data_IF_869468922458
#
_entry.id   IF_869468922458
#
_cell.length_a   1.000
_cell.length_b   1.000
_cell.length_c   1.000
_cell.angle_alpha   90.00
_cell.angle_beta   90.00
_cell.angle_gamma   90.00
#
_symmetry.space_group_name_H-M   'P 1'
#
loop_
_entity.id
_entity.type
_entity.pdbx_description
1 polymer ?
#
# COMPACT_ATOMS: atom_id res chain seq x y z
N UNK A 1 20.61 11.91 -18.89
CA UNK A 1 21.41 11.42 -19.96
C UNK A 1 22.26 12.66 -21.08
N UNK A 2 23.50 13.06 -21.26
CA UNK A 2 23.52 14.39 -22.08
C UNK A 2 23.81 14.08 -23.44
N UNK A 3 23.03 14.14 -23.90
CA UNK A 3 22.37 13.93 -25.52
C UNK A 3 23.84 14.44 -26.01
N UNK A 4 24.77 13.44 -26.75
CA UNK A 4 26.31 13.46 -27.18
C UNK A 4 25.85 14.96 -28.35
N UNK A 5 27.02 15.86 -28.62
CA UNK A 5 26.72 16.70 -29.83
C UNK A 5 25.83 15.80 -30.81
N UNK A 6 25.04 16.90 -31.40
CA UNK A 6 24.09 16.00 -32.78
C UNK A 6 25.51 16.45 -33.90
N UNK A 7 25.70 14.75 -34.60
CA UNK A 7 26.07 14.06 -35.36
C UNK A 7 26.40 15.17 -37.18
N UNK A 8 25.00 14.82 -37.04
CA UNK A 8 24.39 15.95 -38.11
C UNK A 8 22.87 16.95 -37.93
N UNK A 9 22.45 17.69 -39.20
CA UNK A 9 21.56 18.58 -39.01
C UNK A 9 20.74 18.32 -40.17
N UNK A 10 19.71 17.64 -39.95
CA UNK A 10 18.65 17.98 -41.56
C UNK A 10 18.53 19.36 -41.70
N UNK A 11 18.70 19.31 -43.37
CA UNK A 11 17.84 20.14 -44.41
C UNK A 11 16.44 20.82 -44.23
N UNK A 12 16.07 21.72 -44.20
CA UNK A 12 14.82 21.90 -44.26
C UNK A 12 14.22 21.94 -45.43
N UNK A 13 14.96 22.44 -46.64
CA UNK A 13 14.51 22.74 -47.90
C UNK A 13 14.41 20.89 -48.73
N UNK A 14 15.60 20.28 -48.13
CA UNK A 14 15.81 18.57 -49.40
C UNK A 14 15.64 17.61 -48.32
N UNK A 15 15.31 17.88 -47.07
CA UNK A 15 15.36 16.80 -46.13
C UNK A 15 16.82 15.78 -45.81
N UNK A 16 17.27 16.30 -46.31
CA UNK A 16 18.93 15.53 -46.46
C UNK A 16 19.58 15.67 -45.32
N UNK A 17 20.32 14.56 -44.46
CA UNK A 17 21.17 15.07 -43.49
C UNK A 17 22.48 15.77 -44.15
N UNK A 18 23.00 16.53 -43.14
CA UNK A 18 24.05 17.47 -43.46
C UNK A 18 25.12 17.70 -42.36
N UNK A 19 26.36 17.57 -42.46
CA UNK A 19 27.46 17.93 -41.58
C UNK A 19 26.72 19.25 -40.61
N UNK A 20 27.10 19.44 -39.38
CA UNK A 20 26.59 20.97 -38.82
C UNK A 20 27.61 21.75 -38.88
N UNK A 21 28.87 21.47 -39.45
CA UNK A 21 29.93 22.34 -39.88
C UNK A 21 29.71 23.49 -41.63
N UNK A 22 28.71 22.87 -42.14
CA UNK A 22 28.65 23.51 -43.54
C UNK A 22 27.67 24.68 -43.20
N UNK A 23 28.02 25.72 -44.14
CA UNK A 23 26.73 26.45 -44.46
C UNK A 23 25.78 26.62 -45.52
N UNK A 24 25.86 25.69 -46.33
CA UNK A 24 25.45 25.95 -47.52
C UNK A 24 24.80 23.99 -47.15
N UNK A 25 23.84 23.95 -48.01
CA UNK A 25 23.48 22.05 -48.38
C UNK A 25 24.05 21.66 -49.49
N UNK A 26 25.00 20.61 -49.65
CA UNK A 26 25.50 20.30 -51.01
C UNK A 26 24.67 19.97 -51.99
N UNK A 27 23.31 19.40 -51.50
CA UNK A 27 22.47 18.72 -52.15
C UNK A 27 21.35 19.64 -52.70
N UNK A 28 20.86 20.34 -52.30
CA UNK A 28 19.96 21.67 -53.00
C UNK A 28 20.58 22.96 -53.02
N UNK A 29 22.15 23.62 -52.01
CA UNK A 29 22.47 24.70 -52.34
C UNK A 29 21.99 25.64 -51.11
N UNK A 30 20.59 25.39 -50.80
CA UNK A 30 19.97 26.25 -49.81
C UNK A 30 21.15 26.69 -48.53
N UNK A 31 21.09 27.83 -48.00
CA UNK A 31 22.02 28.10 -47.02
C UNK A 31 21.43 27.65 -45.59
N UNK A 32 22.10 27.44 -44.64
CA UNK A 32 22.12 26.32 -43.76
C UNK A 32 22.28 27.39 -42.23
N UNK A 33 23.15 28.21 -42.60
CA UNK A 33 23.57 28.92 -41.39
C UNK A 33 24.29 30.48 -42.01
N UNK A 34 24.42 31.16 -41.35
CA UNK A 34 24.77 32.72 -41.71
C UNK A 34 26.57 32.52 -41.50
N UNK A 35 27.11 31.78 -40.84
CA UNK A 35 28.62 31.49 -40.30
C UNK A 35 29.08 30.50 -39.80
N UNK A 36 30.31 29.78 -40.16
CA UNK A 36 30.66 28.30 -39.65
C UNK A 36 30.53 28.52 -38.26
N UNK A 37 30.49 27.71 -37.42
CA UNK A 37 31.00 27.61 -36.32
C UNK A 37 32.27 27.79 -36.19
N UNK A 38 32.47 28.41 -35.17
CA UNK A 38 34.18 28.46 -34.60
C UNK A 38 34.73 26.92 -34.35
N UNK A 39 36.02 26.56 -34.63
CA UNK A 39 36.56 25.54 -34.01
C UNK A 39 37.24 25.84 -33.02
N UNK A 40 37.68 24.79 -32.41
CA UNK A 40 39.18 24.96 -31.16
C UNK A 40 39.96 23.88 -31.51
N UNK A 41 41.07 24.29 -30.86
CA UNK A 41 42.28 23.92 -31.73
C UNK A 41 42.10 22.28 -31.31
N UNK A 42 42.06 21.59 -32.11
CA UNK A 42 41.51 20.29 -32.69
C UNK A 42 40.18 20.11 -33.00
N UNK A 43 39.58 20.88 -33.77
CA UNK A 43 38.48 20.29 -34.63
C UNK A 43 37.18 20.48 -34.34
N UNK A 44 36.84 20.45 -32.89
CA UNK A 44 35.96 20.50 -32.21
C UNK A 44 34.75 21.74 -32.42
N UNK A 45 33.69 21.83 -32.57
CA UNK A 45 33.05 22.95 -32.93
C UNK A 45 33.42 23.89 -31.25
N UNK A 46 33.20 24.78 -31.26
CA UNK A 46 33.32 25.89 -29.84
C UNK A 46 32.05 25.68 -29.63
N UNK A 47 31.07 25.31 -28.49
CA UNK A 47 30.07 25.42 -27.98
C UNK A 47 29.55 26.48 -27.97
N UNK A 48 28.53 27.19 -28.70
CA UNK A 48 28.24 28.94 -28.63
C UNK A 48 27.77 28.89 -26.90
N UNK A 49 28.58 30.22 -26.07
CA UNK A 49 28.27 30.34 -25.02
C UNK A 49 26.83 30.57 -24.68
N UNK A 50 26.48 29.37 -24.03
CA UNK A 50 24.99 28.86 -23.86
C UNK A 50 24.75 29.96 -23.03
N UNK A 51 23.64 31.42 -23.01
CA UNK A 51 23.61 31.65 -21.79
C UNK A 51 23.25 30.79 -20.56
N UNK A 52 24.44 31.53 -19.73
CA UNK A 52 24.45 30.27 -18.24
C UNK A 52 22.80 29.69 -17.81
N UNK A 53 22.69 28.84 -18.81
CA UNK A 53 21.47 28.35 -18.26
C UNK A 53 21.39 28.35 -16.55
N UNK A 54 20.69 28.58 -16.22
CA UNK A 54 20.44 28.90 -14.39
C UNK A 54 20.40 27.45 -14.24
N UNK A 55 21.22 26.93 -13.56
CA UNK A 55 20.97 25.35 -13.29
C UNK A 55 19.51 25.82 -12.39
N UNK A 56 18.86 24.63 -12.97
CA UNK A 56 17.84 24.67 -11.87
C UNK A 56 17.74 24.10 -10.46
N UNK A 57 17.64 25.45 -9.71
CA UNK A 57 17.53 25.11 -8.19
C UNK A 57 16.61 24.03 -7.95
N UNK A 58 17.31 22.50 -7.85
CA UNK A 58 16.09 21.73 -7.16
C UNK A 58 15.74 22.43 -6.00
N UNK A 59 14.40 22.89 -6.03
CA UNK A 59 13.60 23.11 -4.75
C UNK A 59 13.64 22.25 -3.96
N UNK A 60 14.16 21.94 -2.79
CA UNK A 60 13.48 20.65 -2.08
C UNK A 60 12.03 20.56 -2.39
N UNK A 61 11.66 19.58 -2.39
CA UNK A 61 10.11 18.45 -3.23
C UNK A 61 9.70 18.72 -1.64
N UNK A 62 8.15 19.49 -2.03
CA UNK A 62 7.42 19.84 -0.86
C UNK A 62 6.39 18.90 -0.23
N UNK A 63 6.25 18.32 1.11
CA UNK A 63 5.45 17.37 1.02
C UNK A 63 4.18 17.70 0.07
N UNK A 64 3.94 16.37 -0.41
CA UNK A 64 2.62 16.44 -1.06
C UNK A 64 3.20 16.53 -3.01
N UNK A 65 4.02 17.29 -3.16
CA UNK A 65 4.50 17.03 -4.64
C UNK A 65 4.33 16.08 -5.28
N UNK A 66 4.27 14.82 -4.71
CA UNK A 66 4.25 13.72 -5.55
C UNK A 66 2.98 12.92 -4.59
N UNK A 67 2.45 12.60 -5.34
CA UNK A 67 0.79 12.62 -5.15
C UNK A 67 1.18 10.76 -4.98
N UNK A 68 0.55 10.19 -3.77
CA UNK A 68 0.20 9.10 -2.78
C UNK A 68 2.23 8.26 -2.56
N UNK A 69 2.81 9.25 -2.38
CA UNK A 69 4.39 9.04 -1.46
C UNK A 69 4.42 10.41 -0.52
N UNK A 70 3.64 9.38 0.98
CA UNK A 70 4.12 10.08 1.37
C UNK A 70 5.50 9.38 2.73
N UNK A 71 6.90 9.66 2.39
CA UNK A 71 7.97 9.21 2.99
C UNK A 71 7.58 9.15 4.07
N UNK A 72 7.03 9.98 5.30
CA UNK A 72 7.75 10.17 6.87
C UNK A 72 6.11 9.49 7.65
N UNK A 73 5.20 8.81 7.43
CA UNK A 73 4.70 8.20 7.58
C UNK A 73 4.77 6.64 8.20
N UNK A 74 5.64 6.52 8.94
CA UNK A 74 6.11 5.34 9.68
C UNK A 74 4.27 4.29 10.34
N UNK A 75 4.34 3.24 10.23
CA UNK A 75 2.66 2.68 10.56
C UNK A 75 2.70 2.37 12.12
N UNK A 76 2.96 3.85 13.02
CA UNK A 76 2.44 3.31 14.66
C UNK A 76 1.65 2.66 15.27
N UNK A 77 0.42 3.13 14.64
CA UNK A 77 -0.72 1.98 15.20
C UNK A 77 -0.68 1.31 14.56
N UNK A 78 -0.64 0.83 13.62
CA UNK A 78 0.02 -1.00 13.44
C UNK A 78 0.64 -1.44 13.91
N UNK A 79 1.85 -1.07 14.05
CA UNK A 79 3.17 -1.50 15.08
C UNK A 79 2.78 -2.04 16.65
N UNK A 80 1.78 -0.28 17.33
CA UNK A 80 1.44 -0.84 18.34
C UNK A 80 0.45 -1.76 18.26
N UNK A 81 -0.75 -1.81 17.40
CA UNK A 81 -2.14 -2.89 17.50
C UNK A 81 -0.69 -4.44 17.52
N UNK A 82 -0.07 -4.80 16.45
CA UNK A 82 0.88 -6.08 16.23
C UNK A 82 1.57 -6.38 17.85
N UNK A 83 2.10 -5.17 18.40
CA UNK A 83 3.00 -5.49 19.71
C UNK A 83 2.10 -5.58 20.95
N UNK A 84 0.43 -4.92 20.94
CA UNK A 84 0.27 -4.91 22.04
C UNK A 84 -0.92 -6.44 21.85
N UNK A 85 -0.91 -7.75 20.52
CA UNK A 85 -1.60 -8.28 20.66
C UNK A 85 -0.30 -9.62 20.94
N UNK A 86 1.00 -9.39 20.33
CA UNK A 86 1.40 -10.23 21.27
C UNK A 86 2.26 -10.21 22.23
N UNK A 87 2.22 -8.97 23.24
CA UNK A 87 2.12 -9.12 24.56
C UNK A 87 1.13 -9.74 25.07
N UNK A 88 -0.12 -8.97 25.33
CA UNK A 88 -0.94 -9.78 25.73
C UNK A 88 -1.12 -11.11 25.53
N UNK A 89 -1.16 -11.95 24.65
CA UNK A 89 -1.11 -13.17 23.78
C UNK A 89 -0.26 -14.30 24.95
N UNK A 90 1.55 -13.55 24.87
CA UNK A 90 1.94 -13.74 25.56
C UNK A 90 1.42 -13.97 27.67
N UNK A 91 1.32 -12.78 27.27
CA UNK A 91 0.80 -12.71 29.12
C UNK A 91 -0.49 -13.80 29.59
N UNK A 92 -1.46 -13.85 28.66
CA UNK A 92 -2.66 -15.15 28.86
C UNK A 92 -1.46 -16.38 29.16
N UNK A 93 -0.55 -16.66 28.33
CA UNK A 93 0.02 -17.90 28.43
C UNK A 93 0.80 -18.47 29.65
N UNK A 94 1.47 -17.68 30.12
CA UNK A 94 1.53 -17.38 31.49
C UNK A 94 1.00 -16.96 32.71
N UNK A 95 -0.06 -16.63 32.27
CA UNK A 95 -1.41 -16.27 33.31
C UNK A 95 -3.01 -16.96 32.79
N UNK A 96 -3.23 -18.23 33.20
CA UNK A 96 -4.49 -18.52 33.08
C UNK A 96 -5.63 -17.45 33.62
N UNK A 97 -5.46 -17.30 34.21
CA UNK A 97 -6.70 -16.19 34.74
C UNK A 97 -6.64 -14.92 34.03
N UNK A 98 -5.65 -14.30 33.36
CA UNK A 98 -5.90 -13.29 32.47
C UNK A 98 -6.68 -13.54 31.33
N UNK A 99 -6.15 -14.73 30.68
CA UNK A 99 -6.58 -15.51 29.72
C UNK A 99 -8.21 -15.52 30.17
N UNK A 100 -8.58 -16.25 30.98
CA UNK A 100 -10.09 -16.60 31.43
C UNK A 100 -10.52 -15.29 31.45
N UNK A 101 -10.43 -14.10 32.12
CA UNK A 101 -10.70 -12.94 32.10
C UNK A 101 -10.89 -11.91 30.88
N UNK A 102 -10.47 -12.22 29.99
CA UNK A 102 -10.13 -11.40 28.89
C UNK A 102 -10.72 -12.77 27.62
N UNK A 103 -11.48 -13.47 27.29
CA UNK A 103 -11.61 -14.62 26.74
C UNK A 103 -13.41 -14.46 27.07
N UNK A 104 -13.84 -14.39 25.32
CA UNK A 104 -15.11 -14.84 25.57
C UNK A 104 -15.71 -16.10 25.40
N UNK A 105 -16.17 -16.84 25.66
CA UNK A 105 -16.63 -17.77 26.36
C UNK A 105 -18.39 -18.08 25.93
N UNK A 106 -18.86 -17.39 25.10
CA UNK A 106 -20.54 -17.98 25.65
C UNK A 106 -21.05 -16.37 24.97
N UNK A 107 -22.38 -16.25 25.28
CA UNK A 107 -23.06 -14.91 25.65
C UNK A 107 -22.34 -13.92 26.24
N UNK A 108 -22.62 -12.48 25.87
CA UNK A 108 -22.10 -11.59 26.49
C UNK A 108 -21.91 -11.04 27.99
N UNK A 109 -23.28 -11.67 28.55
CA UNK A 109 -23.65 -11.79 29.53
C UNK A 109 -23.22 -9.97 30.87
N UNK A 110 -23.48 -9.03 29.97
CA UNK A 110 -22.56 -7.82 30.35
C UNK A 110 -21.37 -7.28 30.68
N UNK A 111 -20.49 -8.70 30.08
CA UNK A 111 -18.99 -8.24 29.82
C UNK A 111 -18.45 -8.18 28.45
N UNK A 112 -19.28 -7.33 27.86
CA UNK A 112 -19.20 -6.32 26.42
C UNK A 112 -17.65 -6.28 26.04
N UNK A 113 -16.89 -5.89 26.74
CA UNK A 113 -15.34 -5.62 26.73
C UNK A 113 -14.59 -6.64 26.40
N UNK A 114 -14.95 -8.22 26.48
CA UNK A 114 -14.55 -9.39 26.02
C UNK A 114 -14.44 -9.64 24.63
N UNK A 115 -15.87 -8.98 24.01
CA UNK A 115 -16.10 -9.24 22.56
C UNK A 115 -14.42 -8.12 21.90
N UNK A 116 -13.90 -6.94 22.35
CA UNK A 116 -12.99 -6.48 22.05
C UNK A 116 -11.65 -7.45 22.55
N UNK A 117 -11.21 -7.68 23.70
CA UNK A 117 -10.29 -8.27 24.13
C UNK A 117 -9.43 -9.64 24.05
N UNK A 118 -10.43 -10.15 23.84
CA UNK A 118 -10.26 -11.66 22.92
C UNK A 118 -9.99 -11.87 21.67
N UNK A 119 -9.73 -10.62 20.70
CA UNK A 119 -9.17 -10.37 19.04
C UNK A 119 -7.36 -10.44 19.76
N UNK A 120 -7.20 -10.33 21.03
CA UNK A 120 -5.80 -9.68 21.00
C UNK A 120 -5.25 -11.82 22.01
N UNK A 121 -5.82 -12.74 22.10
CA UNK A 121 -5.87 -13.54 22.54
C UNK A 121 -5.35 -14.73 21.52
N UNK A 122 -4.77 -15.91 21.34
CA UNK A 122 -4.06 -16.68 20.61
C UNK A 122 -3.81 -17.93 21.19
N UNK A 123 -4.78 -19.07 20.97
CA UNK A 123 -4.37 -20.17 21.67
C UNK A 123 -2.90 -21.11 20.67
N UNK A 124 -2.75 -21.00 19.80
CA UNK A 124 -1.61 -21.40 19.18
C UNK A 124 -0.36 -20.41 18.18
N UNK A 125 0.38 -20.25 18.52
CA UNK A 125 1.32 -19.73 17.64
C UNK A 125 1.83 -19.64 16.34
N UNK A 126 1.41 -20.51 15.62
CA UNK A 126 1.41 -20.57 14.39
C UNK A 126 0.41 -19.85 13.46
N UNK A 127 -0.85 -19.88 14.63
CA UNK A 127 -1.93 -19.00 13.83
C UNK A 127 -1.79 -17.69 14.10
N UNK A 128 -1.33 -17.20 15.71
CA UNK A 128 -0.61 -15.93 16.18
C UNK A 128 0.08 -15.37 14.72
N UNK A 129 1.30 -15.82 14.60
CA UNK A 129 2.14 -15.40 13.65
C UNK A 129 1.49 -15.52 11.99
N UNK A 130 0.31 -16.28 11.50
CA UNK A 130 0.08 -15.49 10.38
C UNK A 130 -0.86 -14.94 10.40
N UNK A 131 -1.71 -14.61 11.25
CA UNK A 131 -2.84 -13.90 11.50
C UNK A 131 -2.00 -12.28 11.77
N UNK A 132 -1.20 -12.09 12.65
CA UNK A 132 -0.52 -10.65 12.75
C UNK A 132 0.17 -10.34 11.90
N UNK A 133 0.74 -11.55 10.91
CA UNK A 133 1.45 -10.87 9.60
C UNK A 133 0.77 -9.91 8.49
N UNK A 134 -0.77 -11.12 8.42
CA UNK A 134 -1.76 -9.90 7.86
C UNK A 134 -2.33 -8.97 8.30
N UNK A 135 -2.71 -8.64 9.47
CA UNK A 135 -2.42 -7.67 10.54
C UNK A 135 -1.80 -6.18 10.26
N UNK A 136 -0.14 -6.72 10.36
CA UNK A 136 0.95 -5.71 10.24
C UNK A 136 0.81 -5.16 8.72
N UNK A 137 0.95 -6.45 7.37
CA UNK A 137 1.07 -6.21 6.02
C UNK A 137 -0.36 -4.88 5.86
N UNK A 138 -1.66 -5.28 5.92
CA UNK A 138 -2.30 -4.57 5.02
C UNK A 138 -2.75 -3.19 5.93
N UNK A 139 -2.31 -3.79 7.37
CA UNK A 139 -2.89 -2.21 8.42
C UNK A 139 -1.80 -1.29 8.19
N UNK A 140 -0.44 -1.86 7.83
CA UNK A 140 0.71 -0.67 7.20
C UNK A 140 0.31 0.02 5.92
N UNK A 141 0.10 -0.96 5.31
CA UNK A 141 -0.81 -0.26 3.44
C UNK A 141 -1.95 0.69 3.55
N UNK A 142 -3.17 0.31 4.46
CA UNK A 142 -3.81 1.05 4.99
C UNK A 142 -3.62 2.52 5.77
N UNK A 143 -2.65 2.44 6.95
CA UNK A 143 -2.33 3.27 7.85
C UNK A 143 -1.19 4.52 6.35
N UNK A 144 -1.04 3.65 6.08
CA UNK A 144 0.11 4.80 4.72
C UNK A 144 -0.74 5.53 3.74
N UNK A 145 -2.17 4.99 3.25
CA UNK A 145 -3.29 5.18 2.49
C UNK A 145 -4.08 6.18 2.99
N UNK A 146 -4.37 5.76 4.25
CA UNK A 146 -5.72 6.63 4.76
C UNK A 146 -5.02 7.48 6.35
N UNK A 147 -3.83 7.06 6.87
CA UNK A 147 -4.12 7.74 8.16
C UNK A 147 -3.89 6.46 9.05
N UNK A 148 -4.03 7.35 10.45
CA UNK A 148 -3.78 6.05 11.78
C UNK A 148 -5.19 5.32 12.03
N UNK A 149 -5.53 6.27 11.94
CA UNK A 149 -8.03 5.79 12.18
C UNK A 149 -8.12 4.81 11.51
N UNK A 150 -7.92 4.55 10.07
CA UNK A 150 -8.14 3.73 9.41
C UNK A 150 -8.05 1.94 9.95
N UNK A 151 -6.57 1.38 10.10
CA UNK A 151 -6.66 0.29 10.74
C UNK A 151 -7.07 0.19 12.03
N UNK A 152 -7.40 0.90 13.06
CA UNK A 152 -8.21 1.30 14.52
C UNK A 152 -9.73 1.00 13.72
N UNK A 153 -10.23 1.47 13.07
CA UNK A 153 -11.65 1.45 13.16
C UNK A 153 -11.79 0.17 12.63
N UNK A 154 -10.99 -0.45 11.60
CA UNK A 154 -10.87 -1.77 11.03
C UNK A 154 -10.94 -2.88 11.75
N UNK A 155 -9.40 -2.70 12.60
CA UNK A 155 -9.39 -3.81 13.68
C UNK A 155 -10.52 -3.94 14.81
N UNK A 156 -10.75 -3.06 15.39
CA UNK A 156 -11.75 -3.01 16.52
C UNK A 156 -13.32 -2.69 15.93
N UNK A 157 -13.52 -2.33 15.18
CA UNK A 157 -15.21 -2.15 14.62
C UNK A 157 -15.16 -3.59 14.09
N UNK A 158 -14.11 -3.53 12.85
CA UNK A 158 -14.91 -5.31 12.05
C UNK A 158 -14.58 -6.22 13.43
N UNK A 159 -13.32 -6.24 13.69
CA UNK A 159 -12.58 -7.24 14.45
C UNK A 159 -13.88 -7.58 15.50
N UNK A 160 -14.25 -6.63 16.43
CA UNK A 160 -14.82 -6.94 17.15
C UNK A 160 -16.74 -7.06 16.64
N UNK A 161 -17.13 -6.46 15.68
CA UNK A 161 -18.44 -7.33 14.82
C UNK A 161 -18.52 -8.36 14.97
N UNK A 162 -17.55 -9.08 14.61
CA UNK A 162 -16.97 -10.57 14.12
C UNK A 162 -17.32 -10.94 15.51
N UNK A 163 -16.47 -10.86 16.65
CA UNK A 163 -16.58 -11.46 17.67
C UNK A 163 -18.37 -11.11 18.28
N UNK A 164 -18.86 -10.35 18.11
CA UNK A 164 -20.43 -10.32 18.80
C UNK A 164 -21.02 -10.95 18.02
N UNK A 165 -20.63 -10.91 16.57
CA UNK A 165 -21.76 -11.95 16.14
C UNK A 165 -21.72 -13.39 16.57
N UNK A 166 -20.41 -13.85 16.63
CA UNK A 166 -20.66 -15.53 17.09
C UNK A 166 -20.76 -15.59 18.55
N UNK A 167 -20.81 -14.48 19.38
CA UNK A 167 -21.21 -14.68 21.07
C UNK A 167 -22.97 -14.63 20.75
N UNK A 168 -23.42 -13.84 19.81
CA UNK A 168 -24.81 -13.56 19.76
C UNK A 168 -25.61 -15.01 19.16
N UNK A 169 -24.73 -15.55 18.20
CA UNK A 169 -25.08 -16.51 17.86
C UNK A 169 -25.00 -17.89 18.54
N UNK A 170 -24.25 -17.97 19.58
CA UNK A 170 -23.44 -18.89 20.62
C UNK A 170 -22.93 -19.86 19.62
N UNK A 171 -22.04 -19.37 18.93
CA UNK A 171 -21.22 -20.38 17.67
C UNK A 171 -19.81 -20.82 18.20
N UNK A 172 -19.63 -21.15 19.49
CA UNK A 172 -18.80 -21.22 20.28
C UNK A 172 -17.67 -20.58 20.27
N UNK A 173 -16.14 -20.68 20.69
CA UNK A 173 -15.28 -20.05 20.74
C UNK A 173 -14.54 -19.46 19.75
N UNK A 174 -15.14 -18.04 19.51
CA UNK A 174 -13.39 -17.45 18.86
C UNK A 174 -12.10 -16.61 19.47
N UNK A 175 -10.97 -16.56 19.13
CA UNK A 175 -9.95 -16.23 19.32
C UNK A 175 -9.45 -15.24 18.16
N UNK A 176 -8.41 -14.50 18.78
CA UNK A 176 -7.76 -13.82 17.97
C UNK A 176 -8.01 -13.08 16.99
N UNK A 177 -7.15 -11.95 15.96
CA UNK A 177 -7.40 -11.10 15.20
C UNK A 177 -8.11 -11.50 13.72
N UNK A 178 -8.18 -13.16 13.62
CA UNK A 178 -8.64 -13.39 12.16
C UNK A 178 -9.63 -12.41 11.07
N UNK A 179 -10.75 -12.10 12.33
CA UNK A 179 -11.71 -11.24 11.68
C UNK A 179 -11.24 -9.87 11.10
N UNK A 180 -10.30 -9.30 12.03
CA UNK A 180 -9.96 -7.80 12.21
C UNK A 180 -8.77 -7.90 10.73
N UNK A 181 -7.76 -9.29 10.41
CA UNK A 181 -6.93 -9.19 9.67
C UNK A 181 -7.99 -9.45 8.27
N UNK A 182 -8.64 -10.36 8.46
CA UNK A 182 -9.74 -10.26 7.01
C UNK A 182 -10.25 -9.12 6.83
N UNK A 183 -10.67 -8.04 7.48
CA UNK A 183 -11.24 -6.86 7.37
C UNK A 183 -10.19 -6.20 6.85
N UNK A 184 -9.00 -5.93 7.54
CA UNK A 184 -7.92 -5.05 6.49
C UNK A 184 -7.67 -5.80 5.16
N UNK A 185 -7.61 -6.53 5.20
CA UNK A 185 -7.48 -6.96 3.92
C UNK A 185 -8.12 -7.18 2.70
N UNK A 186 -9.54 -6.88 3.59
CA UNK A 186 -10.49 -6.71 2.06
C UNK A 186 -10.88 -5.09 2.34
N UNK A 187 -10.47 -4.37 3.32
CA UNK A 187 -10.30 -3.58 3.03
C UNK A 187 -9.50 -2.54 1.93
N UNK A 188 -8.48 -2.90 1.90
CA UNK A 188 -7.14 -3.07 1.26
C UNK A 188 -7.58 -3.17 -0.47
N UNK A 189 -8.05 -4.39 -0.66
CA UNK A 189 -8.07 -5.43 -2.05
C UNK A 189 -9.35 -4.13 -2.32
N UNK A 190 -10.51 -3.76 -2.14
CA UNK A 190 -11.86 -3.19 -2.25
C UNK A 190 -11.41 -2.05 -3.43
N UNK A 191 -10.29 -1.00 -3.13
CA UNK A 191 -10.07 -0.02 -3.75
C UNK A 191 -9.25 -0.53 -5.53
N UNK A 192 -8.30 -1.45 -5.17
CA UNK A 192 -8.04 -2.28 -6.38
C UNK A 192 -8.89 -3.09 -7.22
N UNK A 193 -9.71 -3.90 -6.72
CA UNK A 193 -11.06 -4.53 -7.29
C UNK A 193 -11.37 -3.20 -8.14
N UNK A 194 -11.58 -2.38 -7.36
CA UNK A 194 -12.78 -1.08 -8.51
C UNK A 194 -12.19 -0.22 -9.35
N UNK A 195 -10.37 -0.46 -9.21
CA UNK A 195 -9.95 0.26 -10.16
C UNK A 195 -9.75 -0.72 -11.48
N UNK A 196 -9.68 -1.88 -10.72
CA UNK A 196 -9.77 -2.69 -12.43
C UNK A 196 -11.19 -2.81 -12.69
N UNK A 197 -12.28 -2.79 -12.36
CA UNK A 197 -13.46 -2.67 -12.57
C UNK A 197 -13.58 -1.65 -13.59
N UNK A 198 -12.83 -0.34 -13.09
CA UNK A 198 -13.12 1.07 -13.89
C UNK A 198 -12.07 0.95 -15.26
N UNK A 199 -11.17 -0.35 -15.87
CA UNK A 199 -10.75 -0.30 -16.90
C UNK A 199 -9.02 0.58 -16.35
N UNK A 200 -8.86 0.63 -15.32
CA UNK A 200 -7.27 0.90 -14.86
C UNK A 200 -6.28 -0.41 -14.26
N UNK A 201 -5.08 -0.32 -15.60
CA UNK A 201 -4.28 -1.35 -15.17
C UNK A 201 -3.69 -1.03 -13.83
N UNK A 202 -3.79 -1.53 -12.71
CA UNK A 202 -3.09 -1.87 -10.89
C UNK A 202 -2.01 -2.63 -11.25
N UNK A 203 -0.87 -1.52 -10.62
CA UNK A 203 0.44 -3.23 -10.14
C UNK A 203 0.48 -3.85 -9.21
N UNK A 204 -1.17 -3.82 -8.44
CA UNK A 204 -1.21 -4.56 -7.18
C UNK A 204 -1.38 -6.30 -7.48
N UNK A 205 -0.54 -6.82 -6.92
CA UNK A 205 -0.17 -8.56 -7.05
C UNK A 205 -1.16 -8.97 -6.13
N UNK A 206 -2.44 -9.31 -7.13
CA UNK A 206 -3.77 -9.77 -6.58
C UNK A 206 -3.74 -11.43 -6.01
N UNK A 207 -2.49 -11.51 -7.02
CA UNK A 207 -2.55 -13.28 -6.68
C UNK A 207 -2.01 -13.40 -5.65
N UNK A 208 -0.93 -12.42 -4.70
CA UNK A 208 -0.47 -12.62 -3.37
C UNK A 208 -1.68 -12.20 -2.43
N UNK A 209 -2.78 -11.06 -2.63
CA UNK A 209 -3.58 -10.98 -1.26
C UNK A 209 -4.54 -12.17 -1.93
N UNK A 210 -4.84 -12.49 -2.59
CA UNK A 210 -5.72 -13.58 -3.12
C UNK A 210 -5.33 -14.98 -2.11
N UNK A 211 -4.23 -15.06 -2.07
CA UNK A 211 -3.17 -16.47 -1.35
C UNK A 211 -3.46 -16.19 0.18
N UNK A 212 -3.02 -14.66 0.53
CA UNK A 212 -3.28 -14.82 1.76
C UNK A 212 -4.47 -14.98 2.59
N UNK A 213 -5.47 -13.85 1.59
CA UNK A 213 -7.30 -14.12 1.68
C UNK A 213 -7.95 -15.45 1.89
N UNK A 214 -7.15 -16.41 1.21
CA UNK A 214 -7.57 -18.17 0.85
C UNK A 214 -7.01 -18.51 2.48
N UNK A 215 -5.84 -18.04 2.64
CA UNK A 215 -5.14 -18.51 3.86
C UNK A 215 -5.71 -18.26 5.21
N UNK A 216 -6.61 -16.98 5.44
CA UNK A 216 -7.11 -16.72 6.94
C UNK A 216 -8.73 -17.05 6.80
N UNK A 217 -9.31 -17.22 5.52
CA UNK A 217 -10.50 -17.83 5.28
C UNK A 217 -10.31 -19.34 5.88
N UNK A 218 -9.31 -20.32 5.28
CA UNK A 218 -9.28 -21.36 5.69
C UNK A 218 -8.89 -21.82 7.24
N UNK A 219 -7.77 -21.14 7.86
CA UNK A 219 -8.14 -20.87 9.45
C UNK A 219 -8.73 -21.72 10.46
N UNK A 220 -9.96 -21.29 10.03
CA UNK A 220 -10.78 -22.22 11.11
C UNK A 220 -10.52 -23.78 10.76
N UNK A 221 -10.15 -24.22 10.02
CA UNK A 221 -9.47 -25.54 9.44
C UNK A 221 -8.67 -26.11 9.97
N UNK A 222 -7.64 -25.39 10.31
CA UNK A 222 -6.29 -25.72 11.07
C UNK A 222 -6.15 -25.52 12.47
N UNK A 223 -7.29 -24.60 13.38
CA UNK A 223 -6.83 -24.36 14.46
C UNK A 223 -8.13 -24.16 14.96
N UNK A 224 -8.95 -24.68 16.20
CA UNK A 224 -10.18 -24.41 17.16
C UNK A 224 -10.28 -22.80 17.43
N UNK A 225 -9.19 -22.53 17.57
CA UNK A 225 -8.89 -20.71 17.71
C UNK A 225 -9.83 -19.68 16.90
N UNK A 226 -9.67 -20.22 15.77
CA UNK A 226 -10.45 -19.37 14.47
C UNK A 226 -11.83 -19.72 14.24
N UNK A 227 -11.92 -18.50 13.89
CA UNK A 227 -13.84 -19.17 13.83
C UNK A 227 -14.44 -18.33 12.76
N UNK A 228 -14.81 -19.22 11.91
CA UNK A 228 -15.41 -19.58 10.19
C UNK A 228 -16.53 -18.04 10.05
N UNK A 229 -17.60 -18.02 11.13
CA UNK A 229 -18.28 -16.61 11.21
C UNK A 229 -17.80 -15.15 11.49
N UNK A 230 -16.95 -15.35 12.43
CA UNK A 230 -15.92 -13.84 13.00
C UNK A 230 -15.18 -13.87 11.81
N UNK A 231 -14.79 -14.94 11.34
CA UNK A 231 -13.72 -14.21 9.94
C UNK A 231 -14.39 -13.48 8.79
N UNK A 232 -15.86 -14.27 8.57
CA UNK A 232 -16.64 -13.97 7.42
C UNK A 232 -17.07 -12.51 7.61
N UNK A 233 -18.11 -12.90 8.87
CA UNK A 233 -18.40 -11.44 9.00
C UNK A 233 -17.41 -9.80 9.02
N UNK A 234 -15.77 -10.03 9.59
CA UNK A 234 -14.73 -9.26 9.27
C UNK A 234 -14.69 -9.23 8.17
N UNK A 235 -14.71 -9.95 7.40
CA UNK A 235 -14.49 -9.54 5.39
C UNK A 235 -15.46 -8.92 5.13
N UNK A 236 -16.95 -8.88 5.23
CA UNK A 236 -17.81 -8.13 4.72
C UNK A 236 -18.14 -6.93 5.28
N UNK A 237 -17.87 -6.85 6.63
CA UNK A 237 -17.42 -5.67 7.23
C UNK A 237 -16.53 -5.14 6.14
N UNK A 238 -15.13 -5.46 6.69
CA UNK A 238 -14.16 -5.09 5.83
C UNK A 238 -14.21 -4.53 4.37
N UNK A 239 -15.30 -5.52 3.48
CA UNK A 239 -15.26 -4.98 1.64
C UNK A 239 -16.45 -3.57 2.33
N UNK A 240 -17.40 -3.17 3.03
CA UNK A 240 -18.28 -2.09 2.81
C UNK A 240 -17.56 -1.35 3.83
N UNK A 241 -16.47 -1.08 4.77
CA UNK A 241 -15.72 0.14 5.10
C UNK A 241 -15.11 0.58 3.89
N UNK A 242 -14.10 -0.24 3.44
CA UNK A 242 -13.39 -0.46 2.14
C UNK A 242 -13.61 0.43 1.24
N UNK A 243 -14.86 0.18 0.89
CA UNK A 243 -15.86 0.87 -0.36
C UNK A 243 -16.29 1.99 0.50
N UNK A 244 -16.40 2.33 1.14
CA UNK A 244 -16.40 3.83 2.19
C UNK A 244 -15.60 4.57 1.86
N UNK A 245 -14.21 3.93 2.32
CA UNK A 245 -12.72 4.34 2.11
C UNK A 245 -12.36 5.05 0.96
N UNK A 246 -12.76 4.01 -0.25
CA UNK A 246 -12.07 4.31 -1.78
C UNK A 246 -13.16 5.29 -1.95
N UNK A 247 -14.46 5.47 -1.66
CA UNK A 247 -15.08 7.01 -2.11
C UNK A 247 -14.49 8.49 -1.58
N UNK A 248 -13.78 8.36 -0.09
CA UNK A 248 -13.88 9.26 0.30
C UNK A 248 -12.72 9.86 0.00
N UNK A 249 -11.74 9.52 -0.70
CA UNK A 249 -10.89 10.11 -1.37
C UNK A 249 -10.53 10.43 -3.09
N UNK A 250 -11.53 10.12 -3.91
CA UNK A 250 -12.48 10.39 -5.29
C UNK A 250 -13.20 12.15 -4.69
N UNK A 251 -13.37 12.54 -3.66
CA UNK A 251 -13.73 13.69 -3.04
C UNK A 251 -12.29 14.49 -3.09
#
# INVERSE_FOLDING_TARGET
MASGPDLFVICKSCGSEVSPYITECPYCGTRLRKRAPKLERGGVPKAPKSARRARPRLQPLRRGEIPGIRPDRRPYVTIALVVASVVVSLVARFRPQVAADLLLGGPVDGEWWRVVTTQFLYGSTSYEVATLSAVFLFGWLLERRHGWWAPLLLFFGAGSAGMALVAVADNGVALGGNAAALALLAAWAMRDVLARRRGREDDADMLGVLAIAVLLVLMPLATDDANALAGLVGGVVGIVLGLGLARLRER
#
